data_IF_870233057178
#
_entry.id   IF_870233057178
#
_cell.length_a   1.000
_cell.length_b   1.000
_cell.length_c   1.000
_cell.angle_alpha   90.00
_cell.angle_beta   90.00
_cell.angle_gamma   90.00
#
_symmetry.space_group_name_H-M   'P 1'
#
loop_
_entity.id
_entity.type
_entity.pdbx_description
1 polymer ?
#
# COMPACT_ATOMS: atom_id res chain seq x y z
N UNK A 1 -0.64 -16.20 -13.73
CA UNK A 1 -0.06 -17.20 -13.28
C UNK A 1 1.13 -16.56 -12.04
N UNK A 2 0.42 -17.46 -10.38
CA UNK A 2 1.22 -16.62 -9.50
C UNK A 2 3.01 -16.81 -9.71
N UNK A 3 3.62 -15.89 -9.76
CA UNK A 3 4.84 -15.82 -9.52
C UNK A 3 5.69 -16.52 -8.30
N UNK A 4 6.10 -17.93 -8.11
CA UNK A 4 6.56 -18.04 -6.99
C UNK A 4 8.17 -17.64 -6.45
N UNK A 5 8.20 -16.69 -5.53
CA UNK A 5 9.23 -16.44 -4.80
C UNK A 5 10.05 -17.22 -4.36
N UNK A 6 10.96 -17.52 -4.59
CA UNK A 6 11.93 -19.04 -3.70
C UNK A 6 12.92 -17.84 -2.91
N UNK A 7 12.91 -18.38 -1.58
CA UNK A 7 13.88 -18.21 -0.36
C UNK A 7 13.20 -16.98 0.25
N UNK A 8 12.31 -16.55 0.33
CA UNK A 8 11.10 -15.49 0.77
C UNK A 8 10.07 -16.36 2.21
N UNK A 9 10.01 -17.14 2.45
CA UNK A 9 9.62 -18.32 3.31
C UNK A 9 9.54 -17.67 5.21
N UNK A 10 10.63 -17.09 5.50
CA UNK A 10 10.39 -16.38 6.47
C UNK A 10 9.49 -14.74 6.15
N UNK A 11 9.92 -14.06 5.49
CA UNK A 11 9.69 -12.96 5.55
C UNK A 11 7.28 -13.32 5.26
N UNK A 12 7.20 -14.12 4.26
CA UNK A 12 6.36 -15.01 3.70
C UNK A 12 5.48 -15.14 5.35
N UNK A 13 6.38 -15.57 6.17
CA UNK A 13 5.17 -16.32 7.29
C UNK A 13 4.71 -14.80 8.13
N UNK A 14 5.84 -14.41 8.25
CA UNK A 14 5.25 -12.72 9.58
C UNK A 14 4.56 -11.94 8.63
N UNK A 15 4.65 -11.58 7.42
CA UNK A 15 3.35 -10.92 6.88
C UNK A 15 2.40 -11.54 6.73
N UNK A 16 2.09 -13.04 6.57
CA UNK A 16 0.70 -13.90 7.25
C UNK A 16 0.02 -13.78 8.34
N UNK A 17 1.01 -13.97 9.04
CA UNK A 17 0.51 -13.40 10.75
C UNK A 17 0.20 -11.96 11.08
N UNK A 18 0.56 -10.80 10.63
CA UNK A 18 0.06 -10.12 10.53
C UNK A 18 -0.81 -9.79 9.67
N UNK A 19 -0.97 -10.46 8.69
CA UNK A 19 -2.15 -10.09 7.79
C UNK A 19 -3.33 -10.82 8.39
N UNK A 20 -3.60 -12.00 8.53
CA UNK A 20 -4.25 -13.04 9.58
C UNK A 20 -4.89 -12.26 10.98
N UNK A 21 -3.73 -11.78 11.54
CA UNK A 21 -3.94 -11.50 12.43
C UNK A 21 -5.49 -10.09 13.31
N UNK A 22 -6.17 -10.54 14.01
CA UNK A 22 -7.59 -9.41 13.70
C UNK A 22 -7.38 -8.04 14.41
N UNK A 23 -5.93 -7.55 14.23
CA UNK A 23 -5.68 -6.43 14.65
C UNK A 23 -5.07 -5.59 13.33
N UNK A 24 -5.15 -4.45 13.19
CA UNK A 24 -4.30 -3.24 12.28
C UNK A 24 -3.04 -3.37 12.51
N UNK A 25 -2.30 -3.84 11.56
CA UNK A 25 -1.17 -3.32 12.02
C UNK A 25 0.07 -2.69 10.25
N UNK A 26 0.84 -1.91 11.02
CA UNK A 26 2.30 -0.79 10.40
C UNK A 26 3.18 -1.80 10.59
N UNK A 27 3.53 -2.18 9.06
CA UNK A 27 4.64 -2.80 8.39
C UNK A 27 5.41 -2.19 7.78
N UNK A 28 6.85 -1.86 8.58
CA UNK A 28 8.24 -1.28 7.76
C UNK A 28 8.94 -2.23 6.73
N UNK A 29 9.02 -2.45 5.46
CA UNK A 29 9.63 -3.44 5.09
C UNK A 29 11.04 -2.89 4.15
N UNK A 30 12.03 -3.14 4.95
CA UNK A 30 13.30 -2.15 4.55
C UNK A 30 14.73 -2.65 4.30
N UNK A 31 15.94 -2.76 3.80
CA UNK A 31 16.71 -3.65 3.16
C UNK A 31 17.42 -2.81 1.75
N UNK A 32 18.71 -3.74 1.22
CA UNK A 32 19.38 -3.14 0.49
C UNK A 32 18.58 -2.45 -0.78
N UNK A 33 18.85 -1.91 -1.89
CA UNK A 33 18.51 -1.75 -3.19
C UNK A 33 18.40 -2.66 -4.31
N UNK A 34 17.03 -2.90 -4.81
CA UNK A 34 17.06 -4.70 -5.65
C UNK A 34 16.97 -6.13 -5.18
N UNK A 35 16.66 -5.86 -3.90
CA UNK A 35 16.17 -7.15 -3.39
C UNK A 35 14.56 -7.58 -3.38
N UNK A 36 14.26 -7.02 -4.24
CA UNK A 36 12.44 -7.32 -4.73
C UNK A 36 11.62 -7.34 -3.70
N UNK A 37 11.91 -6.36 -2.96
CA UNK A 37 10.62 -5.89 -1.52
C UNK A 37 9.66 -5.66 -2.39
N UNK A 38 9.61 -4.69 -3.17
CA UNK A 38 8.17 -4.34 -4.01
C UNK A 38 7.46 -5.60 -4.53
N UNK A 39 8.52 -6.52 -5.32
CA UNK A 39 7.79 -7.42 -6.09
C UNK A 39 6.83 -8.52 -5.08
N UNK A 40 7.85 -8.96 -3.87
CA UNK A 40 7.21 -9.49 -2.67
C UNK A 40 6.32 -9.32 -2.29
N UNK A 41 5.58 -8.15 -1.95
CA UNK A 41 4.71 -7.36 -1.48
C UNK A 41 2.90 -7.40 -2.31
N UNK A 42 3.53 -6.83 -3.47
CA UNK A 42 2.65 -7.16 -4.60
C UNK A 42 2.52 -8.31 -5.18
N UNK A 43 3.06 -9.57 -5.16
CA UNK A 43 3.02 -11.15 -5.48
C UNK A 43 2.57 -11.61 -4.30
N UNK A 44 2.41 -11.05 -3.45
CA UNK A 44 2.05 -12.21 -1.92
C UNK A 44 0.40 -11.35 -1.61
N UNK A 45 0.56 -10.65 -1.77
CA UNK A 45 -0.73 -9.53 -1.37
C UNK A 45 -1.56 -9.41 -2.58
N UNK A 46 -1.27 -9.85 -4.00
CA UNK A 46 -2.22 -9.39 -4.95
C UNK A 46 -3.38 -9.79 -4.69
N UNK A 47 -4.07 -8.48 -5.34
CA UNK A 47 -5.59 -8.46 -5.16
C UNK A 47 -6.26 -8.20 -3.52
N UNK A 48 -5.49 -8.77 -2.62
CA UNK A 48 -5.41 -8.52 -1.26
C UNK A 48 -5.35 -7.59 -0.43
N UNK A 49 -4.83 -6.27 -0.76
CA UNK A 49 -4.58 -5.16 -0.50
C UNK A 49 -5.16 -3.81 -1.09
N UNK A 50 -6.22 -3.23 0.19
CA UNK A 50 -7.30 -2.42 -0.02
C UNK A 50 -6.96 -1.07 -1.20
N UNK A 51 -5.27 -0.65 -0.57
CA UNK A 51 -4.84 0.80 -1.28
C UNK A 51 -3.08 0.56 -1.55
N UNK A 52 -2.90 0.84 -2.65
CA UNK A 52 -1.27 1.06 -2.66
C UNK A 52 -0.98 2.07 -3.21
N UNK A 53 0.08 2.64 -2.86
CA UNK A 53 0.65 3.90 -3.38
C UNK A 53 2.22 4.28 -3.27
N UNK A 54 2.81 4.72 -4.58
CA UNK A 54 4.36 4.41 -4.47
C UNK A 54 4.67 5.91 -4.77
N UNK A 55 5.15 6.61 -4.49
CA UNK A 55 6.05 7.79 -4.04
C UNK A 55 6.87 8.14 -5.06
N UNK A 56 6.69 9.04 -5.44
CA UNK A 56 7.36 9.88 -7.13
C UNK A 56 8.69 10.15 -6.44
N UNK A 57 9.87 9.64 -6.99
CA UNK A 57 11.51 10.51 -6.74
C UNK A 57 11.43 11.22 -6.58
N UNK A 58 11.79 12.18 -6.33
CA UNK A 58 12.47 13.89 -6.32
C UNK A 58 11.16 14.64 -6.68
N UNK A 59 9.97 14.10 -6.13
CA UNK A 59 9.13 15.00 -6.48
C UNK A 59 8.19 16.07 -5.68
N UNK A 60 7.69 16.99 -5.95
CA UNK A 60 7.03 17.77 -4.65
C UNK A 60 6.22 17.64 -4.13
N UNK A 61 5.68 17.66 -3.13
CA UNK A 61 4.05 17.66 -2.00
C UNK A 61 2.97 17.77 -2.92
N UNK A 62 3.06 18.64 -4.02
CA UNK A 62 1.71 19.07 -4.52
C UNK A 62 1.82 17.30 -5.88
N UNK A 63 3.04 17.69 -6.70
CA UNK A 63 3.05 16.36 -7.22
C UNK A 63 3.05 14.70 -6.41
N UNK A 64 3.51 14.53 -5.31
CA UNK A 64 3.02 13.39 -4.47
C UNK A 64 1.04 13.48 -4.48
N UNK A 65 0.44 14.51 -4.15
CA UNK A 65 -1.28 14.53 -4.24
C UNK A 65 -1.49 14.23 -5.43
N UNK A 66 -1.06 14.80 -6.54
CA UNK A 66 -1.68 14.78 -7.73
C UNK A 66 -1.27 13.30 -8.05
N UNK A 67 -0.39 12.67 -7.47
CA UNK A 67 -0.07 10.74 -7.74
C UNK A 67 -0.98 10.03 -6.90
N UNK A 68 -1.55 10.97 -5.90
CA UNK A 68 -2.16 10.22 -4.93
C UNK A 68 -3.31 9.84 -5.51
N UNK A 69 -3.94 11.38 -5.88
CA UNK A 69 -5.50 11.00 -6.57
C UNK A 69 -5.44 10.67 -7.49
N UNK A 70 -4.58 9.90 -8.62
CA UNK A 70 -4.79 9.32 -9.55
C UNK A 70 -4.53 7.84 -9.49
N UNK A 71 -3.61 7.48 -8.22
CA UNK A 71 -3.47 6.42 -7.77
C UNK A 71 -4.92 5.93 -7.14
N UNK A 72 -5.20 6.56 -6.17
CA UNK A 72 -6.53 6.42 -5.53
C UNK A 72 -8.21 6.02 -6.53
N UNK A 73 -8.22 6.72 -7.65
CA UNK A 73 -9.03 6.77 -8.77
C UNK A 73 -9.09 5.29 -9.28
N UNK A 74 -7.69 5.17 -10.04
CA UNK A 74 -7.56 4.05 -10.35
C UNK A 74 -7.92 2.51 -9.45
N UNK A 75 -7.53 2.97 -8.10
CA UNK A 75 -7.79 1.44 -7.21
C UNK A 75 -9.19 1.73 -6.47
N UNK A 76 -9.60 2.26 -6.11
CA UNK A 76 -10.93 2.04 -5.78
C UNK A 76 -12.05 3.05 -6.07
N UNK A 77 -12.15 3.00 -7.21
CA UNK A 77 -13.14 3.74 -8.36
C UNK A 77 -13.79 4.96 -7.95
N UNK A 78 -13.40 5.92 -7.24
CA UNK A 78 -13.80 6.48 -7.04
C UNK A 78 -14.36 8.22 -7.67
N UNK A 79 -15.32 8.99 -7.33
CA UNK A 79 -15.41 9.95 -8.31
C UNK A 79 -14.32 11.08 -8.40
N UNK A 80 -14.29 12.07 -9.61
CA UNK A 80 -13.70 12.57 -9.49
C UNK A 80 -14.33 13.86 -8.88
N UNK A 81 -14.88 14.23 -7.96
CA UNK A 81 -15.28 15.25 -7.05
C UNK A 81 -15.07 14.74 -5.89
N UNK A 82 -14.17 13.43 -5.77
CA UNK A 82 -12.87 13.45 -4.16
C UNK A 82 -11.76 14.34 -4.42
N UNK A 83 -11.44 14.73 -4.86
CA UNK A 83 -10.16 14.79 -5.39
C UNK A 83 -9.27 15.74 -3.48
N UNK A 84 -8.24 15.46 -3.28
CA UNK A 84 -7.55 16.24 -2.00
C UNK A 84 -6.61 16.99 -2.41
N UNK A 85 -6.41 17.63 -1.71
CA UNK A 85 -5.65 19.08 -1.72
C UNK A 85 -4.92 18.91 -0.87
N UNK A 86 -4.47 17.75 0.46
CA UNK A 86 -3.55 17.89 1.17
C UNK A 86 -3.08 16.29 1.96
N UNK A 87 -2.25 16.34 2.31
CA UNK A 87 -1.90 14.65 2.96
C UNK A 87 -3.18 14.65 4.11
N UNK A 88 -3.88 15.97 4.93
CA UNK A 88 -4.78 15.26 5.54
C UNK A 88 -5.90 15.11 5.09
N UNK A 89 -6.44 15.47 4.11
CA UNK A 89 -7.61 15.29 3.04
C UNK A 89 -7.33 14.05 2.87
N UNK A 90 -6.23 13.25 2.10
CA UNK A 90 -6.19 12.43 1.56
C UNK A 90 -6.44 11.20 2.69
N UNK A 91 -5.76 11.33 3.96
CA UNK A 91 -6.14 10.20 5.05
C UNK A 91 -7.04 10.09 6.03
N UNK A 92 -8.17 11.52 5.67
CA UNK A 92 -9.63 11.50 5.91
C UNK A 92 -10.56 10.84 4.38
N UNK A 93 -9.67 10.83 3.52
CA UNK A 93 -10.63 10.10 2.23
C UNK A 93 -10.48 8.75 2.41
N UNK A 94 -9.06 7.88 2.77
CA UNK A 94 -8.84 6.83 2.91
C UNK A 94 -9.46 6.22 4.28
N UNK A 95 -9.46 6.77 5.12
CA UNK A 95 -10.27 6.54 6.61
C UNK A 95 -11.71 6.05 6.19
N UNK A 96 -12.81 7.01 5.65
CA UNK A 96 -13.92 7.03 5.13
C UNK A 96 -13.80 5.81 4.06
N UNK A 97 -13.21 5.77 3.43
CA UNK A 97 -12.91 4.32 2.19
C UNK A 97 -12.97 3.13 2.87
N UNK A 98 -12.01 3.16 4.16
CA UNK A 98 -11.46 1.58 4.54
C UNK A 98 -12.61 1.52 5.37
N UNK A 99 -13.44 2.37 6.02
CA UNK A 99 -14.76 2.52 7.23
C UNK A 99 -16.34 1.53 6.28
N UNK A 100 -16.48 2.27 4.83
CA UNK A 100 -16.90 1.43 4.11
C UNK A 100 -16.65 0.42 3.85
N UNK A 101 -15.48 -0.01 3.54
CA UNK A 101 -15.29 -1.40 3.06
C UNK A 101 -15.70 -2.53 4.26
N UNK A 102 -15.71 -3.64 3.26
CA UNK A 102 -16.28 -4.72 4.65
C UNK A 102 -15.08 -5.64 4.45
N UNK A 103 -13.69 -4.95 4.50
CA UNK A 103 -12.09 -5.73 4.98
C UNK A 103 -12.25 -5.32 5.67
N UNK A 104 -12.35 -6.39 6.49
CA UNK A 104 -11.71 -6.76 8.37
C UNK A 104 -10.19 -6.35 8.40
N UNK A 105 -9.50 -6.67 7.73
CA UNK A 105 -7.81 -6.35 7.66
C UNK A 105 -7.25 -5.47 7.14
N UNK A 106 -6.68 -4.93 7.69
CA UNK A 106 -5.74 -3.70 7.67
C UNK A 106 -4.66 -3.67 7.48
N UNK A 107 -3.89 -4.07 6.13
CA UNK A 107 -2.32 -4.15 6.26
C UNK A 107 -1.45 -2.65 5.70
N UNK A 108 -0.98 -1.71 6.18
CA UNK A 108 -0.08 -0.54 5.87
C UNK A 108 0.89 -0.98 5.53
N UNK A 109 1.71 -1.00 4.46
CA UNK A 109 3.00 -1.02 4.25
C UNK A 109 3.56 0.22 3.33
N UNK A 110 4.15 0.23 4.51
CA UNK A 110 5.77 1.82 3.75
C UNK A 110 6.96 0.96 3.31
N UNK A 111 6.91 0.95 2.29
CA UNK A 111 8.29 0.87 1.24
C UNK A 111 9.25 1.97 0.95
N UNK A 112 10.33 2.06 2.14
CA UNK A 112 11.63 3.17 1.82
C UNK A 112 12.34 2.37 1.51
N UNK A 113 12.15 3.43 -0.35
CA UNK A 113 13.28 3.36 -0.89
C UNK A 113 14.56 4.04 0.03
N UNK A 114 15.67 3.15 0.62
CA UNK A 114 16.81 3.75 0.98
C UNK A 114 17.51 4.09 -0.26
N UNK A 115 18.40 4.69 -0.62
CA UNK A 115 19.35 5.28 -1.12
C UNK A 115 20.45 4.49 -0.72
#
# INVERSE_FOLDING_TARGET
>A
MATVLVGRKDEINILDECYDANRSHFVAVYGRRRVGKTFLIKSHFEGRLFFTFTGISNASLQQQITNFNVEISQQLAINNDEYVANWFSAFQLLRDKISKSKIKRRLFLLMSYLG
#
